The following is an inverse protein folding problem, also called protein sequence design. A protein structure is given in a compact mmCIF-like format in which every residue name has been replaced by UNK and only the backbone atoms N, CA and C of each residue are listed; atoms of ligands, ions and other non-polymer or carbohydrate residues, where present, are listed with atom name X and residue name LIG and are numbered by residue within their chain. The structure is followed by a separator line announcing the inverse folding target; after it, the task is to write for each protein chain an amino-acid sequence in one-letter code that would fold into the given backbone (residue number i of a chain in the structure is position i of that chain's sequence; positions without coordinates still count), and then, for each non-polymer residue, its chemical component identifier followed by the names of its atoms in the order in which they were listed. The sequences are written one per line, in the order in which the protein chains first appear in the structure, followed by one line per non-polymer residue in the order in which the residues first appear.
data_IF_150676604866
#
_entry.id   IF_150676604866
#
_cell.length_a   1.000
_cell.length_b   1.000
_cell.length_c   1.000
_cell.angle_alpha   90.00
_cell.angle_beta   90.00
_cell.angle_gamma   90.00
#
_symmetry.space_group_name_H-M   'P 1'
#
loop_
_entity.id
_entity.type
_entity.pdbx_description
1 polymer ?
#
# COMPACT_ATOMS: atom_id res chain seq x y z
N UNK A 1 -35.56 -13.95 5.36
CA UNK A 1 -35.32 -13.62 3.76
C UNK A 1 -33.76 -14.20 4.11
N UNK A 2 -33.60 -15.49 3.37
CA UNK A 2 -32.34 -15.39 2.92
C UNK A 2 -31.40 -14.52 2.10
N UNK A 3 -30.41 -13.69 1.89
CA UNK A 3 -29.40 -13.47 1.13
C UNK A 3 -28.37 -14.10 0.14
N UNK A 4 -28.96 -14.48 -1.21
CA UNK A 4 -27.90 -15.11 -2.15
C UNK A 4 -27.27 -13.92 -2.89
N UNK A 5 -25.73 -14.09 -2.46
CA UNK A 5 -25.19 -13.13 -3.29
C UNK A 5 -24.73 -14.17 -4.50
N UNK A 6 -24.81 -13.08 -5.40
CA UNK A 6 -24.36 -13.73 -7.01
C UNK A 6 -23.34 -14.08 -6.89
N UNK A 7 -23.03 -15.32 -7.71
CA UNK A 7 -21.30 -16.01 -7.55
C UNK A 7 -20.41 -15.07 -8.22
N UNK A 8 -19.44 -14.66 -7.87
CA UNK A 8 -18.46 -13.82 -8.63
C UNK A 8 -17.61 -14.79 -9.15
N UNK A 9 -17.10 -14.96 -10.08
CA UNK A 9 -16.11 -15.81 -10.51
C UNK A 9 -14.88 -15.30 -9.88
N UNK A 10 -14.36 -16.83 -9.85
CA UNK A 10 -12.40 -16.52 -9.18
C UNK A 10 -11.85 -15.78 -9.86
N UNK A 11 -11.09 -14.84 -9.23
CA UNK A 11 -9.79 -13.62 -9.83
C UNK A 11 -9.22 -14.76 -10.81
N UNK A 12 -9.11 -15.95 -10.12
CA UNK A 12 -8.02 -16.91 -10.74
C UNK A 12 -8.50 -17.08 -12.14
N UNK A 13 -9.99 -17.47 -12.81
CA UNK A 13 -10.38 -17.77 -13.49
C UNK A 13 -10.68 -16.74 -14.40
N UNK A 14 -10.54 -15.42 -14.03
CA UNK A 14 -10.41 -14.31 -14.82
C UNK A 14 -9.35 -14.28 -15.64
N UNK A 15 -8.15 -14.58 -14.70
CA UNK A 15 -6.59 -13.99 -15.10
C UNK A 15 -6.36 -14.96 -16.51
N UNK A 16 -7.52 -16.23 -16.64
CA UNK A 16 -7.10 -17.53 -17.93
C UNK A 16 -7.48 -16.89 -19.21
N UNK A 17 -8.43 -15.73 -19.55
CA UNK A 17 -8.84 -15.01 -20.29
C UNK A 17 -7.79 -13.51 -20.42
N UNK A 18 -7.18 -13.57 -21.98
CA UNK A 18 -7.37 -12.04 -22.28
C UNK A 18 -8.10 -11.14 -22.34
N UNK A 19 -7.99 -9.93 -21.33
CA UNK A 19 -8.66 -9.36 -20.47
C UNK A 19 -8.70 -8.37 -21.59
N UNK A 20 -8.94 -7.55 -22.58
CA UNK A 20 -8.83 -6.25 -23.38
C UNK A 20 -9.98 -5.23 -23.28
N UNK A 21 -10.70 -5.58 -22.15
CA UNK A 21 -11.76 -4.51 -21.90
C UNK A 21 -12.45 -5.08 -20.62
N UNK A 22 -13.20 -3.62 -19.97
CA UNK A 22 -13.72 -3.98 -18.26
C UNK A 22 -15.13 -4.34 -18.92
N UNK A 23 -15.46 -5.92 -18.34
CA UNK A 23 -16.74 -6.59 -18.66
C UNK A 23 -17.45 -5.55 -17.95
N UNK A 24 -18.65 -4.94 -19.28
CA UNK A 24 -19.74 -4.32 -18.68
C UNK A 24 -20.90 -4.52 -17.29
N UNK A 25 -21.02 -5.90 -17.21
CA UNK A 25 -21.45 -5.95 -15.55
C UNK A 25 -20.58 -5.31 -13.95
N UNK A 26 -19.46 -5.06 -14.85
CA UNK A 26 -18.53 -4.53 -13.43
C UNK A 26 -18.33 -2.77 -14.04
N UNK A 27 -19.02 -2.17 -15.02
CA UNK A 27 -18.98 -1.03 -15.41
C UNK A 27 -20.04 0.02 -14.80
N UNK A 28 -20.18 0.08 -13.57
CA UNK A 28 -21.29 1.21 -12.65
C UNK A 28 -20.62 3.16 -13.26
N UNK A 29 -22.15 3.72 -13.37
CA UNK A 29 -22.17 4.82 -13.62
C UNK A 29 -21.74 5.96 -12.63
N UNK A 30 -22.00 5.54 -11.33
CA UNK A 30 -21.71 6.62 -9.99
C UNK A 30 -20.14 5.68 -9.66
N UNK A 31 -19.06 6.77 -10.36
CA UNK A 31 -17.99 6.43 -9.76
C UNK A 31 -17.88 7.53 -8.71
N UNK A 32 -17.89 6.09 -7.29
CA UNK A 32 -17.24 6.47 -6.39
C UNK A 32 -15.65 7.29 -6.72
N UNK A 33 -15.23 8.86 -5.68
CA UNK A 33 -14.81 9.71 -6.47
C UNK A 33 -12.88 9.16 -6.06
N UNK A 34 -12.31 9.10 -7.52
CA UNK A 34 -10.90 8.72 -7.48
C UNK A 34 -10.33 9.18 -6.35
N UNK A 35 -9.78 8.54 -5.42
CA UNK A 35 -8.97 8.72 -4.08
C UNK A 35 -7.97 8.52 -4.38
N UNK A 36 -7.35 9.26 -4.57
CA UNK A 36 -5.55 9.33 -4.56
C UNK A 36 -4.95 9.36 -3.04
N UNK A 37 -4.32 8.01 -2.82
CA UNK A 37 -4.38 7.61 -1.15
C UNK A 37 -2.97 7.52 -1.57
N UNK A 38 -2.48 8.35 -0.82
CA UNK A 38 -0.40 7.97 -0.23
C UNK A 38 -0.19 6.77 0.43
N UNK A 39 -0.71 5.96 0.25
CA UNK A 39 -0.83 4.49 1.37
C UNK A 39 0.16 4.00 1.01
N UNK A 40 1.32 4.51 0.08
CA UNK A 40 2.57 3.80 0.10
C UNK A 40 3.37 4.48 1.02
N UNK A 41 4.25 3.01 1.30
CA UNK A 41 5.22 2.95 2.85
C UNK A 41 6.65 3.96 2.12
N UNK A 42 6.50 3.74 1.02
CA UNK A 42 8.04 4.10 0.15
C UNK A 42 8.06 5.83 0.27
N UNK A 43 6.51 6.42 -0.24
CA UNK A 43 7.15 8.06 -0.47
C UNK A 43 7.77 8.53 1.11
N UNK A 44 7.07 8.20 2.24
CA UNK A 44 7.22 8.07 3.37
C UNK A 44 8.70 7.87 4.09
N UNK A 45 9.15 6.73 3.59
CA UNK A 45 10.74 6.87 3.72
C UNK A 45 11.61 7.40 3.43
N UNK A 46 11.22 7.76 1.62
CA UNK A 46 12.15 8.64 0.70
C UNK A 46 11.74 10.30 1.32
N UNK A 47 11.06 10.34 1.55
CA UNK A 47 10.93 11.89 1.85
C UNK A 47 10.94 11.83 3.53
N UNK A 48 11.70 11.12 4.32
CA UNK A 48 12.36 11.47 5.55
C UNK A 48 11.31 11.50 6.42
N UNK A 49 9.54 11.39 6.11
CA UNK A 49 8.43 11.67 7.20
C UNK A 49 8.00 12.91 6.66
N UNK A 50 8.10 13.24 5.78
CA UNK A 50 7.21 14.55 5.63
C UNK A 50 6.30 14.09 4.49
N UNK A 51 5.66 13.50 3.87
CA UNK A 51 4.45 12.55 3.27
C UNK A 51 4.54 11.35 4.42
N UNK A 52 3.57 11.16 5.41
CA UNK A 52 2.91 10.08 6.04
C UNK A 52 2.48 9.44 5.31
N UNK A 53 2.58 7.81 5.50
CA UNK A 53 1.50 6.81 4.95
C UNK A 53 0.42 6.47 5.63
N UNK A 54 -0.99 6.98 4.69
CA UNK A 54 -2.07 6.86 5.49
C UNK A 54 -2.68 5.20 5.78
N UNK A 55 -3.17 4.90 6.82
CA UNK A 55 -4.02 3.35 6.96
C UNK A 55 -5.35 3.95 6.52
N UNK A 56 -5.48 3.16 5.53
CA UNK A 56 -7.18 3.39 4.42
C UNK A 56 -7.72 1.27 4.41
N UNK A 57 -9.34 1.39 5.08
CA UNK A 57 -9.74 0.53 5.12
C UNK A 57 -11.13 0.59 3.94
N UNK A 58 -11.66 -0.74 3.34
CA UNK A 58 -12.81 -0.78 2.91
C UNK A 58 -13.76 -1.96 3.83
N UNK A 59 -15.04 -1.28 3.73
CA UNK A 59 -15.87 -1.50 4.55
C UNK A 59 -16.65 -2.13 3.61
N UNK A 60 -17.31 -3.57 4.31
CA UNK A 60 -18.34 -4.39 3.18
C UNK A 60 -20.15 -3.97 3.53
N UNK A 61 -20.65 -3.83 2.64
CA UNK A 61 -21.87 -3.52 2.73
C UNK A 61 -22.94 -4.91 2.03
N UNK A 62 -24.18 -5.24 3.12
CA UNK A 62 -24.88 -6.09 3.30
C UNK A 62 -25.87 -6.55 2.11
N UNK A 63 -26.24 -5.48 1.46
CA UNK A 63 -27.21 -4.79 0.50
C UNK A 63 -26.83 -4.31 -0.87
N UNK A 64 -25.56 -3.87 -0.73
CA UNK A 64 -24.80 -3.69 -2.45
C UNK A 64 -23.37 -4.31 -2.62
N UNK A 65 -23.22 -4.63 -3.54
CA UNK A 65 -22.01 -5.16 -3.79
C UNK A 65 -20.58 -3.90 -4.67
N UNK A 66 -19.75 -4.11 -4.10
CA UNK A 66 -19.14 -2.83 -3.90
C UNK A 66 -17.53 -3.37 -5.14
N UNK A 67 -17.25 -2.77 -5.74
CA UNK A 67 -16.19 -3.01 -7.03
C UNK A 67 -15.14 -2.33 -7.12
N UNK A 68 -13.75 -2.06 -6.90
CA UNK A 68 -13.00 -1.75 -6.66
C UNK A 68 -11.45 -1.89 -7.96
N UNK A 69 -10.93 -0.95 -8.32
CA UNK A 69 -9.72 -1.27 -9.20
C UNK A 69 -8.48 -0.49 -8.20
N UNK A 70 -7.47 -1.10 -7.62
CA UNK A 70 -6.26 -0.67 -6.81
C UNK A 70 -5.05 -0.88 -8.17
N UNK A 71 -4.63 0.39 -8.09
CA UNK A 71 -3.10 0.35 -9.51
C UNK A 71 -2.14 0.89 -8.17
N UNK A 72 -0.58 0.23 -8.54
CA UNK A 72 0.69 0.38 -7.55
C UNK A 72 1.87 0.43 -8.52
N UNK A 73 1.97 1.70 -8.54
CA UNK A 73 3.47 2.15 -9.01
C UNK A 73 4.68 1.54 -7.95
N UNK A 74 4.90 1.03 -8.22
CA UNK A 74 6.35 -0.31 -7.36
C UNK A 74 7.73 0.52 -7.91
N UNK A 75 8.71 0.16 -6.51
CA UNK A 75 10.19 0.58 -7.42
C UNK A 75 10.49 -0.31 -7.82
N UNK A 76 11.39 -0.31 -8.20
CA UNK A 76 12.30 -1.78 -8.90
C UNK A 76 12.95 -2.52 -7.45
N UNK A 77 12.45 -3.18 -7.67
CA UNK A 77 13.05 -4.86 -6.71
C UNK A 77 14.71 -4.78 -6.50
N UNK A 78 15.80 -4.19 -7.53
CA UNK A 78 16.95 -3.96 -7.88
C UNK A 78 17.86 -3.44 -7.15
N UNK A 79 16.80 -1.68 -6.37
CA UNK A 79 17.08 -0.37 -5.91
C UNK A 79 17.52 -0.66 -4.48
N UNK A 80 17.65 0.28 -3.54
CA UNK A 80 18.14 0.23 -2.67
C UNK A 80 16.79 1.70 -2.27
N UNK A 81 16.21 1.67 -1.15
CA UNK A 81 15.34 2.79 -0.76
C UNK A 81 15.94 3.18 0.66
N UNK A 82 15.82 4.87 0.66
CA UNK A 82 16.15 5.72 1.91
C UNK A 82 15.87 6.81 1.63
N UNK A 83 16.23 7.45 3.12
CA UNK A 83 15.45 9.28 2.90
C UNK A 83 16.73 9.53 2.00
N UNK A 84 15.93 10.87 1.07
CA UNK A 84 16.75 11.49 -0.26
C UNK A 84 17.53 12.74 0.86
N UNK A 85 18.95 12.49 0.20
CA UNK A 85 20.14 13.16 1.22
C UNK A 85 19.96 14.70 1.03
N UNK A 86 19.25 15.28 0.41
CA UNK A 86 18.93 16.94 0.56
C UNK A 86 17.65 17.05 1.40
N UNK A 87 17.04 15.96 2.00
CA UNK A 87 15.71 16.30 2.88
C UNK A 87 16.50 15.55 4.32
N UNK A 88 18.01 15.85 4.14
CA UNK A 88 18.33 15.34 5.78
C UNK A 88 18.83 16.34 5.84
N UNK A 89 19.02 17.22 7.10
CA UNK A 89 19.45 18.18 7.69
C UNK A 89 19.90 18.34 8.89
N UNK A 90 20.43 18.92 9.80
CA UNK A 90 20.85 19.05 11.66
C UNK A 90 19.58 18.94 11.91
N UNK A 91 18.57 19.91 11.66
CA UNK A 91 17.32 19.98 12.69
C UNK A 91 16.52 18.54 12.09
N UNK A 92 16.55 18.26 11.24
CA UNK A 92 15.98 17.29 10.58
C UNK A 92 16.24 16.11 10.06
N UNK A 93 17.43 15.23 11.03
CA UNK A 93 18.35 14.14 10.75
C UNK A 93 17.13 12.78 10.42
N UNK A 94 18.55 11.78 10.05
CA UNK A 94 17.47 10.37 9.17
C UNK A 94 16.58 9.72 10.29
N UNK A 95 15.33 9.83 9.80
CA UNK A 95 14.11 8.89 10.50
C UNK A 95 14.17 7.21 10.33
N UNK A 96 14.92 7.33 8.66
CA UNK A 96 14.78 6.20 8.63
C UNK A 96 15.98 5.16 8.10
N UNK A 97 16.15 4.02 7.87
CA UNK A 97 16.95 3.38 7.64
C UNK A 97 17.30 3.10 5.95
N UNK A 98 18.59 3.06 5.37
CA UNK A 98 18.60 2.28 4.05
C UNK A 98 17.84 1.04 3.65
N UNK A 99 17.75 0.46 3.01
CA UNK A 99 17.52 -0.90 2.67
C UNK A 99 17.33 -1.30 1.23
N UNK A 100 17.06 -2.81 0.69
CA UNK A 100 16.92 -2.84 -0.54
C UNK A 100 15.47 -3.17 -1.02
N UNK A 101 14.90 -2.63 -2.32
CA UNK A 101 13.42 -3.05 -2.12
C UNK A 101 12.81 -4.20 -2.20
N UNK A 102 13.94 -5.13 -2.42
CA UNK A 102 13.34 -6.37 -2.54
C UNK A 102 13.40 -7.02 -0.85
N UNK A 103 14.14 -6.44 0.26
CA UNK A 103 14.04 -6.61 1.48
C UNK A 103 13.35 -6.01 2.44
N UNK A 104 13.00 -5.30 2.09
CA UNK A 104 11.77 -4.26 2.52
C UNK A 104 10.55 -4.80 2.20
N UNK A 105 9.99 -5.55 0.65
CA UNK A 105 8.49 -6.18 0.32
C UNK A 105 8.82 -7.14 0.90
N UNK A 106 10.04 -8.62 1.26
CA UNK A 106 9.60 -9.30 1.59
C UNK A 106 9.84 -9.54 3.28
N UNK A 107 10.14 -8.53 3.91
CA UNK A 107 10.26 -8.45 5.24
C UNK A 107 8.49 -7.58 5.80
N UNK A 108 8.32 -6.98 4.63
CA UNK A 108 7.21 -6.47 4.68
C UNK A 108 5.62 -7.30 4.81
N UNK A 109 5.79 -8.24 3.81
CA UNK A 109 5.02 -9.40 3.44
C UNK A 109 4.98 -10.64 4.31
N UNK A 110 6.11 -10.70 4.90
CA UNK A 110 6.29 -11.81 6.19
C UNK A 110 6.13 -11.58 7.36
N UNK A 111 5.62 -10.44 7.81
CA UNK A 111 5.52 -9.79 8.79
C UNK A 111 4.41 -10.18 9.60
N UNK A 112 4.27 -10.87 11.09
CA UNK A 112 2.94 -11.27 11.48
C UNK A 112 2.29 -10.02 12.34
N UNK A 113 0.71 -9.82 12.03
CA UNK A 113 0.30 -8.64 12.23
C UNK A 113 0.35 -8.49 13.80
N UNK A 114 0.71 -7.97 14.54
CA UNK A 114 1.03 -7.60 16.20
C UNK A 114 0.73 -6.30 16.25
N UNK A 115 0.42 -5.48 15.44
CA UNK A 115 -0.09 -4.06 15.61
C UNK A 115 1.11 -2.57 15.51
N UNK A 116 2.35 -3.57 15.23
CA UNK A 116 3.32 -2.19 14.84
C UNK A 116 3.79 -1.99 12.94
N UNK A 117 3.81 -1.22 12.75
CA UNK A 117 3.85 -1.21 11.32
C UNK A 117 5.11 -1.09 11.14
N UNK A 118 5.39 -1.70 9.83
CA UNK A 118 6.91 -2.45 9.06
C UNK A 118 7.60 -1.23 9.40
N UNK A 119 7.36 -0.07 8.80
CA UNK A 119 8.20 1.19 8.82
C UNK A 119 8.87 1.84 10.27
N UNK A 120 8.15 0.94 11.55
CA UNK A 120 8.50 1.21 12.85
C UNK A 120 10.01 0.47 12.82
N UNK A 121 10.17 -1.26 12.14
CA UNK A 121 11.51 -2.11 11.90
C UNK A 121 12.40 -0.96 11.58
N UNK A 122 12.05 -0.30 10.86
CA UNK A 122 13.32 1.04 9.55
C UNK A 122 13.10 1.87 9.94
N UNK A 123 13.42 2.23 11.31
CA UNK A 123 13.29 3.80 12.35
C UNK A 123 14.48 3.26 12.89
N UNK A 124 15.21 4.55 12.51
CA UNK A 124 16.42 4.89 13.29
C UNK A 124 15.99 5.19 14.77
N UNK A 125 16.65 4.49 15.74
CA UNK A 125 16.50 4.63 17.23
C UNK A 125 17.49 5.76 17.93
N UNK A 126 17.05 6.85 17.50
CA UNK A 126 17.98 7.73 18.79
C UNK A 126 18.17 6.89 19.50
N UNK A 127 19.26 6.33 20.79
CA UNK A 127 19.41 6.47 21.81
C UNK A 127 19.66 7.90 22.61
N UNK A 128 18.25 8.39 22.82
CA UNK A 128 18.64 9.89 23.73
C UNK A 128 19.44 9.18 24.82
N UNK A 129 21.01 10.17 24.90
CA UNK A 129 21.68 9.59 25.95
C UNK A 129 21.21 9.42 27.28
N UNK A 130 21.60 8.63 28.67
CA UNK A 130 21.87 8.73 29.62
C UNK A 130 23.15 9.45 30.01
#
# INVERSE_FOLDING_TARGET
MQATSLPVPSVQELVKQTITKVPERYVHSNQDPIVLSNTNFLPQIITNGIYRSIEHRAIVNSKKERISIATFHRLNMSRVIGPIPCLITPERPALFKTIGVADFFNGYLSRKLEGKSYLDALRIKNEIGK
#
